data_IF_751107488036
#
_entry.id   IF_751107488036
#
_cell.length_a   1.000
_cell.length_b   1.000
_cell.length_c   1.000
_cell.angle_alpha   90.00
_cell.angle_beta   90.00
_cell.angle_gamma   90.00
#
_symmetry.space_group_name_H-M   'P 1'
#
loop_
_entity.id
_entity.type
_entity.pdbx_description
1 polymer ?
#
# COMPACT_ATOMS: atom_id res chain seq x y z
N UNK A 1 -0.88 -13.50 -0.09
CA UNK A 1 -0.28 -13.33 -0.04
C UNK A 1 -0.16 -12.89 -1.70
N UNK A 2 0.90 -12.99 -2.57
CA UNK A 2 0.83 -12.07 -3.89
C UNK A 2 1.08 -13.36 -4.85
N UNK A 3 1.37 -14.66 -4.21
CA UNK A 3 1.82 -15.53 -5.07
C UNK A 3 0.17 -16.33 -4.95
N UNK A 4 -0.22 -16.31 -3.85
CA UNK A 4 -1.48 -17.49 -4.02
C UNK A 4 -2.33 -16.98 -4.23
N UNK A 5 -2.86 -15.55 -3.37
CA UNK A 5 -3.52 -15.10 -3.64
C UNK A 5 -4.07 -13.56 -5.08
N UNK A 6 -2.64 -13.74 -5.55
CA UNK A 6 -2.45 -12.37 -6.94
C UNK A 6 -3.70 -11.94 -7.41
N UNK A 7 -4.77 -12.46 -7.52
CA UNK A 7 -6.44 -11.71 -8.02
C UNK A 7 -6.78 -11.02 -6.67
N UNK A 8 -6.38 -11.09 -5.60
CA UNK A 8 -7.13 -10.69 -4.36
C UNK A 8 -5.99 -9.55 -3.43
N UNK A 9 -4.71 -10.02 -3.79
CA UNK A 9 -3.86 -9.08 -3.02
C UNK A 9 -4.00 -8.19 -2.54
N UNK A 10 -3.87 -7.40 -1.28
CA UNK A 10 -4.01 -6.10 -0.54
C UNK A 10 -5.45 -5.70 -1.07
N UNK A 11 -6.77 -6.64 -1.74
CA UNK A 11 -8.06 -5.82 -1.80
C UNK A 11 -8.51 -5.50 -0.31
N UNK A 12 -8.84 -5.94 0.45
CA UNK A 12 -8.98 -5.57 2.11
C UNK A 12 -8.56 -4.21 1.91
N UNK A 13 -6.71 -3.71 1.44
CA UNK A 13 -6.74 -2.19 1.40
C UNK A 13 -7.06 -1.31 0.45
N UNK A 14 -7.15 -1.97 -0.18
CA UNK A 14 -8.17 -1.32 -1.46
C UNK A 14 -9.20 -0.73 -1.41
N UNK A 15 -10.23 -2.00 -0.63
CA UNK A 15 -11.68 -1.57 -0.01
C UNK A 15 -11.85 -0.36 1.20
N UNK A 16 -11.21 -0.66 2.11
CA UNK A 16 -10.87 0.59 3.10
C UNK A 16 -10.65 2.38 2.44
N UNK A 17 -9.63 2.23 1.88
CA UNK A 17 -9.58 3.22 1.23
C UNK A 17 -10.63 4.01 0.13
N UNK A 18 -11.17 3.17 -0.79
CA UNK A 18 -12.16 3.57 -1.36
C UNK A 18 -13.68 4.01 -0.27
N UNK A 19 -13.96 3.30 0.87
CA UNK A 19 -14.63 3.79 2.04
C UNK A 19 -14.31 4.68 2.59
N UNK A 20 -12.97 5.38 2.94
CA UNK A 20 -12.80 6.41 3.23
C UNK A 20 -12.54 7.78 2.54
N UNK A 21 -12.15 7.60 0.77
CA UNK A 21 -12.04 8.77 -0.02
C UNK A 21 -13.24 9.68 0.23
N UNK A 22 -14.58 9.16 0.37
CA UNK A 22 -15.40 10.44 0.16
C UNK A 22 -15.51 11.62 1.43
N UNK A 23 -15.08 10.84 2.41
CA UNK A 23 -15.05 11.29 3.89
C UNK A 23 -14.20 12.79 3.94
N UNK A 24 -13.66 13.35 3.26
CA UNK A 24 -12.32 14.16 2.82
C UNK A 24 -11.26 14.38 3.55
N UNK A 25 -11.01 12.62 4.01
CA UNK A 25 -9.83 12.28 4.72
C UNK A 25 -8.12 12.65 3.52
N UNK A 26 -7.16 13.21 4.26
CA UNK A 26 -6.05 13.11 3.29
C UNK A 26 -5.36 12.12 4.07
N UNK A 27 -5.51 11.30 2.49
CA UNK A 27 -4.08 10.03 2.49
C UNK A 27 -2.88 10.33 2.22
N UNK A 28 -2.12 9.15 3.64
CA UNK A 28 -0.51 9.22 3.38
C UNK A 28 0.00 8.13 2.92
N UNK A 29 0.84 8.09 2.87
CA UNK A 29 1.88 6.47 2.67
C UNK A 29 1.46 5.79 1.74
N UNK A 30 1.09 6.26 0.06
CA UNK A 30 1.08 5.54 -0.47
C UNK A 30 2.61 4.65 -0.98
N UNK A 31 2.27 3.59 -1.37
CA UNK A 31 3.37 2.55 -1.61
C UNK A 31 3.82 1.85 -3.18
N UNK A 32 5.19 1.95 -3.72
CA UNK A 32 5.48 1.56 -5.14
C UNK A 32 4.88 0.16 -5.02
N UNK A 33 4.55 -0.12 -6.00
CA UNK A 33 4.42 -1.33 -6.83
C UNK A 33 5.25 -2.18 -7.31
N UNK A 34 6.66 -1.68 -7.23
CA UNK A 34 7.74 -2.10 -7.77
C UNK A 34 8.60 -3.46 -6.57
N UNK A 35 8.88 -4.29 -6.96
CA UNK A 35 9.50 -5.28 -6.31
C UNK A 35 8.09 -6.28 -5.83
N UNK A 36 6.79 -6.20 -6.46
CA UNK A 36 5.78 -7.03 -6.02
C UNK A 36 5.54 -7.84 -7.34
N UNK A 37 4.77 -9.07 -7.31
CA UNK A 37 4.38 -9.61 -9.05
C UNK A 37 2.64 -10.08 -8.16
N UNK A 38 1.73 -9.48 -8.75
CA UNK A 38 0.09 -9.58 -8.48
C UNK A 38 -0.62 -9.05 -9.92
N UNK A 39 -2.19 -9.41 -9.58
CA UNK A 39 -2.91 -9.33 -10.78
C UNK A 39 -4.26 -8.36 -10.03
N UNK A 40 -4.31 -7.70 -8.76
CA UNK A 40 -5.65 -7.19 -8.49
C UNK A 40 -5.30 -5.81 -8.50
N UNK A 41 -5.77 -5.13 -8.94
CA UNK A 41 -6.53 -3.30 -9.27
C UNK A 41 -6.97 -2.72 -8.43
N UNK A 42 -7.32 -3.36 -7.47
CA UNK A 42 -8.00 -2.94 -6.15
C UNK A 42 -7.35 -2.22 -5.26
N UNK A 43 -5.84 -2.33 -4.59
CA UNK A 43 -5.68 -1.76 -3.75
C UNK A 43 -4.57 -0.53 -4.32
N UNK A 44 -4.82 -0.42 -5.97
CA UNK A 44 -3.96 0.86 -6.27
C UNK A 44 -4.25 2.33 -6.47
N UNK A 45 -3.57 3.21 -6.87
CA UNK A 45 -3.72 4.29 -7.10
C UNK A 45 -4.83 4.10 -8.45
N UNK A 46 -4.96 4.99 -8.90
CA UNK A 46 -5.53 5.45 -10.15
C UNK A 46 -4.77 5.00 -11.18
N UNK A 47 -3.86 5.58 -11.35
CA UNK A 47 -2.63 5.28 -12.36
C UNK A 47 -1.93 4.35 -12.19
N UNK A 48 -2.17 2.69 -11.50
CA UNK A 48 -2.04 1.84 -11.11
C UNK A 48 -0.18 1.67 -10.66
N UNK A 49 0.53 2.84 -10.16
CA UNK A 49 2.02 3.23 -9.90
C UNK A 49 1.88 2.77 -8.62
N UNK A 50 1.27 2.68 -7.10
CA UNK A 50 1.04 2.62 -6.02
C UNK A 50 0.40 1.94 -5.49
N UNK A 51 0.20 1.21 -4.35
CA UNK A 51 -0.81 0.74 -3.29
C UNK A 51 -1.01 1.89 -2.60
N UNK A 52 -2.46 1.96 -2.31
CA UNK A 52 -3.46 2.99 -1.64
C UNK A 52 -3.14 3.06 0.05
N UNK A 53 -1.60 2.35 0.14
CA UNK A 53 -0.94 2.27 1.46
C UNK A 53 -0.02 1.02 1.88
N UNK A 54 0.82 0.97 3.06
CA UNK A 54 2.34 0.20 2.67
C UNK A 54 1.82 -1.34 2.21
N UNK A 55 2.24 -2.12 1.53
CA UNK A 55 2.40 -3.56 1.12
C UNK A 55 3.07 -4.38 1.95
N UNK A 56 2.92 -5.36 2.07
CA UNK A 56 3.55 -6.53 3.11
C UNK A 56 3.19 -7.89 2.54
N UNK A 57 4.11 -8.82 2.55
CA UNK A 57 3.89 -10.38 2.11
C UNK A 57 4.61 -10.59 2.94
N UNK A 58 3.91 -11.23 3.85
CA UNK A 58 4.74 -12.49 4.83
C UNK A 58 5.29 -14.14 4.48
N UNK A 59 4.59 -14.12 3.51
CA UNK A 59 4.81 -15.46 2.90
C UNK A 59 5.88 -15.50 1.72
N UNK A 60 5.96 -14.74 1.08
CA UNK A 60 6.87 -14.64 0.07
C UNK A 60 8.16 -13.84 0.12
N UNK A 61 8.07 -12.68 0.85
CA UNK A 61 8.53 -11.64 0.65
C UNK A 61 9.14 -10.99 2.63
N UNK A 62 8.99 -12.13 3.52
CA UNK A 62 9.07 -11.54 4.93
C UNK A 62 10.07 -11.28 5.11
N UNK A 63 11.62 -11.31 4.70
CA UNK A 63 12.61 -10.71 4.57
C UNK A 63 12.43 -9.37 4.22
N UNK A 64 11.66 -8.47 3.65
CA UNK A 64 11.64 -7.17 3.42
C UNK A 64 10.96 -5.96 4.30
N UNK A 65 10.20 -7.03 5.23
CA UNK A 65 8.63 -6.59 6.37
C UNK A 65 9.63 -5.50 7.04
N UNK A 66 10.95 -5.85 7.64
CA UNK A 66 10.85 -4.89 8.30
C UNK A 66 11.86 -3.89 7.67
N UNK A 67 12.25 -3.90 6.46
CA UNK A 67 12.75 -2.65 5.70
C UNK A 67 12.04 -2.15 5.53
N UNK A 68 10.99 -2.60 4.93
CA UNK A 68 9.25 -1.71 4.12
C UNK A 68 8.83 -1.18 5.27
N UNK A 69 8.54 -1.32 6.08
CA UNK A 69 7.86 -0.72 7.48
C UNK A 69 8.65 0.52 7.81
N UNK A 70 10.12 0.60 8.06
CA UNK A 70 11.33 1.43 8.50
C UNK A 70 10.66 2.49 7.13
N UNK A 71 11.17 2.15 6.32
CA UNK A 71 11.13 3.27 5.27
C UNK A 71 9.19 3.81 4.90
N UNK A 72 8.58 2.78 5.08
CA UNK A 72 6.58 3.55 5.51
C UNK A 72 6.92 4.48 6.10
N UNK A 73 7.37 4.32 7.60
CA UNK A 73 7.33 5.25 8.72
C UNK A 73 8.23 6.65 8.49
N UNK A 74 9.61 6.43 7.87
CA UNK A 74 10.12 7.98 7.10
C UNK A 74 8.87 8.51 6.24
N UNK A 75 8.60 7.98 5.37
CA UNK A 75 7.85 8.55 4.57
C UNK A 75 6.34 9.13 5.22
N UNK A 76 5.59 8.56 6.17
CA UNK A 76 4.23 9.07 6.38
C UNK A 76 4.89 10.23 7.45
N UNK A 77 6.04 10.07 8.34
CA UNK A 77 6.57 11.22 9.30
C UNK A 77 6.85 12.75 8.17
N UNK A 78 7.60 12.62 6.68
CA UNK A 78 7.69 13.42 6.56
C UNK A 78 6.19 13.98 5.59
N UNK A 79 5.21 13.13 5.24
CA UNK A 79 4.23 13.64 4.54
C UNK A 79 3.13 14.43 5.24
N UNK A 80 3.14 13.48 6.58
CA UNK A 80 2.45 14.35 7.54
C UNK A 80 2.69 16.15 7.83
N UNK A 81 4.27 15.97 8.21
CA UNK A 81 4.92 17.63 8.50
C UNK A 81 4.32 18.17 7.56
N UNK A 82 4.76 18.05 5.70
CA UNK A 82 4.19 18.56 5.12
C UNK A 82 3.20 18.91 4.92
N UNK A 83 1.64 18.35 5.30
CA UNK A 83 0.07 18.37 5.53
C UNK A 83 -0.50 19.34 6.75
N UNK A 84 1.06 20.16 7.59
CA UNK A 84 0.82 20.72 8.62
C UNK A 84 0.71 22.06 7.94
#
# INVERSE_FOLDING_TARGET
DQAEYSEWFLDALGMLHEVLQPLGVVFVGYWPVEGYEFISRKPLTADGRQFVGLALDDVNQFELTDERIAQWCEQILTEMADSL
#
